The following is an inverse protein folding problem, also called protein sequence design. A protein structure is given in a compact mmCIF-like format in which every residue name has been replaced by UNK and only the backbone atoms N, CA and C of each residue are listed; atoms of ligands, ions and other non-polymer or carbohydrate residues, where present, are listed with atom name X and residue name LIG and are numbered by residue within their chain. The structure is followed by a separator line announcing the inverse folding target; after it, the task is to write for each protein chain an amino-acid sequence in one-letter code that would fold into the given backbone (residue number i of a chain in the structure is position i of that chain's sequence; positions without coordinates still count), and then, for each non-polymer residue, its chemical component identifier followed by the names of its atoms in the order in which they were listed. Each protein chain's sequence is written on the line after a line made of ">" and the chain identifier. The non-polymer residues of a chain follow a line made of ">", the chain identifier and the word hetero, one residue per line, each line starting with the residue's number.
data_IF_959047486166
#
_entry.id   IF_959047486166
#
_cell.length_a   1.000
_cell.length_b   1.000
_cell.length_c   1.000
_cell.angle_alpha   90.00
_cell.angle_beta   90.00
_cell.angle_gamma   90.00
#
_symmetry.space_group_name_H-M   'P 1'
#
loop_
_entity.id
_entity.type
_entity.pdbx_description
1 polymer ?
#
# COMPACT_ATOMS: atom_id res chain seq x y z
N UNK A 1 -3.78 13.21 4.16
CA UNK A 1 -4.97 11.80 3.83
C UNK A 1 -6.24 12.34 2.63
N UNK A 2 -6.31 11.67 1.50
CA UNK A 2 -7.33 11.59 0.96
C UNK A 2 -9.02 11.37 1.91
N UNK A 3 -9.93 12.20 1.31
CA UNK A 3 -11.27 12.16 1.67
C UNK A 3 -11.83 11.19 1.36
N UNK A 4 -11.73 10.89 -0.43
CA UNK A 4 -11.93 10.04 -1.51
C UNK A 4 -11.45 8.28 -0.88
N UNK A 5 -10.63 8.15 0.36
CA UNK A 5 -10.17 6.92 0.53
C UNK A 5 -11.32 6.02 1.38
N UNK A 6 -12.52 5.90 0.88
CA UNK A 6 -13.39 5.06 1.30
C UNK A 6 -13.76 4.15 0.53
N UNK A 7 -14.83 3.27 0.81
CA UNK A 7 -15.60 2.33 -0.04
C UNK A 7 -16.60 3.13 -0.87
N UNK A 8 -17.36 4.29 -0.73
CA UNK A 8 -17.75 5.33 -1.36
C UNK A 8 -17.32 5.91 -2.51
N UNK A 9 -16.50 4.99 -3.57
CA UNK A 9 -15.87 5.48 -4.77
C UNK A 9 -16.82 6.45 -5.37
N UNK A 10 -16.21 7.92 -6.07
CA UNK A 10 -16.66 8.42 -7.05
C UNK A 10 -16.45 8.16 -8.29
N UNK A 11 -15.11 7.27 -8.80
CA UNK A 11 -15.03 6.74 -10.30
C UNK A 11 -15.91 5.43 -10.30
N UNK A 12 -16.21 5.11 -11.50
CA UNK A 12 -16.95 4.40 -12.42
C UNK A 12 -16.27 2.82 -12.04
N UNK A 13 -14.81 2.86 -12.08
CA UNK A 13 -13.76 1.48 -11.65
C UNK A 13 -13.01 2.41 -10.48
N UNK A 14 -12.14 1.51 -9.76
CA UNK A 14 -11.23 1.26 -9.18
C UNK A 14 -10.04 0.72 -9.29
N UNK A 15 -9.23 1.00 -9.39
CA UNK A 15 -7.59 0.38 -9.37
C UNK A 15 -7.27 0.29 -8.42
N UNK A 16 -6.10 -0.62 -7.62
CA UNK A 16 -5.08 -0.63 -7.15
C UNK A 16 -4.29 -1.94 -6.79
N UNK A 17 -3.76 -2.29 -5.81
CA UNK A 17 -2.70 -3.14 -5.13
C UNK A 17 -3.48 -4.27 -4.68
N UNK A 18 -3.64 -5.85 -5.07
CA UNK A 18 -4.49 -6.28 -4.42
C UNK A 18 -3.36 -7.04 -3.02
N UNK A 19 -3.60 -6.16 -2.15
CA UNK A 19 -2.51 -6.32 -1.12
C UNK A 19 -2.98 -8.07 -0.15
N UNK A 20 -2.71 -8.84 0.18
CA UNK A 20 -3.43 -10.13 1.02
C UNK A 20 -3.49 -11.17 0.58
N UNK A 21 -3.36 -11.15 -0.95
CA UNK A 21 -3.80 -12.10 -2.14
C UNK A 21 -3.43 -13.18 -1.84
N UNK A 22 -2.28 -13.61 -1.25
CA UNK A 22 -1.15 -14.53 -0.73
C UNK A 22 -2.28 -15.60 -0.17
N UNK A 23 -3.13 -14.87 1.26
CA UNK A 23 -3.80 -15.68 2.15
C UNK A 23 -5.19 -16.23 1.68
N UNK A 24 -5.45 -16.05 0.92
CA UNK A 24 -6.61 -16.46 -0.08
C UNK A 24 -6.43 -17.47 -1.09
N UNK A 25 -5.15 -17.13 -2.27
CA UNK A 25 -4.81 -17.63 -3.22
C UNK A 25 -3.17 -17.31 -3.31
N UNK A 26 -2.73 -18.43 -2.93
CA UNK A 26 -0.82 -17.89 -2.76
C UNK A 26 -0.32 -18.44 -4.52
N UNK A 27 -1.39 -18.94 -5.32
CA UNK A 27 -0.73 -19.12 -6.73
C UNK A 27 -0.77 -17.73 -7.21
N UNK A 28 -1.19 -16.76 -6.75
CA UNK A 28 -1.65 -15.52 -7.56
C UNK A 28 -0.50 -14.50 -7.12
N UNK A 29 0.82 -14.82 -5.89
CA UNK A 29 1.09 -13.84 -5.37
C UNK A 29 2.61 -14.30 -5.61
N UNK A 30 2.69 -14.19 -7.15
CA UNK A 30 3.85 -13.64 -7.83
C UNK A 30 4.78 -12.75 -7.63
N UNK A 31 5.74 -12.45 -7.94
CA UNK A 31 6.74 -11.16 -8.45
C UNK A 31 6.42 -10.41 -8.78
N UNK A 32 5.57 -9.98 -9.54
CA UNK A 32 4.85 -9.09 -10.29
C UNK A 32 3.20 -8.42 -9.80
N UNK A 33 3.09 -8.85 -8.71
CA UNK A 33 1.60 -8.59 -7.94
C UNK A 33 0.57 -8.87 -8.68
N UNK A 34 -0.43 -8.83 -7.97
CA UNK A 34 -1.83 -8.70 -8.71
C UNK A 34 -2.65 -7.75 -8.32
N UNK A 35 -3.46 -7.11 -9.55
CA UNK A 35 -4.39 -5.50 -9.22
C UNK A 35 -5.94 -6.00 -8.92
N UNK A 36 -6.07 -4.94 -8.06
CA UNK A 36 -7.12 -5.01 -7.98
C UNK A 36 -7.99 -4.54 -8.89
N UNK A 37 -9.41 -5.09 -9.28
CA UNK A 37 -10.04 -4.00 -9.88
C UNK A 37 -11.83 -4.31 -9.07
N UNK A 38 -12.39 -3.15 -9.00
CA UNK A 38 -13.30 -2.72 -8.42
C UNK A 38 -14.02 -1.81 -9.47
N UNK A 39 -15.41 -2.18 -9.88
CA UNK A 39 -16.84 -2.15 -10.33
C UNK A 39 -17.67 -1.15 -9.46
N UNK A 40 -18.22 -0.09 -9.86
CA UNK A 40 -18.26 0.50 -8.35
C UNK A 40 -19.50 1.26 -9.66
N UNK A 41 -19.90 1.31 -10.95
CA UNK A 41 -21.12 2.26 -11.62
C UNK A 41 -21.94 0.60 -12.44
N UNK A 42 -22.74 1.24 -13.13
CA UNK A 42 -23.22 0.55 -14.30
C UNK A 42 -22.62 0.93 -15.39
N UNK A 43 -21.53 2.45 -15.60
CA UNK A 43 -20.77 2.41 -16.81
C UNK A 43 -19.87 1.88 -16.41
N UNK A 44 -19.04 1.60 -15.05
CA UNK A 44 -17.98 1.24 -14.95
C UNK A 44 -18.18 -0.23 -15.48
N UNK A 45 -19.47 -1.03 -15.36
CA UNK A 45 -19.47 -2.21 -15.39
C UNK A 45 -19.35 -2.80 -17.26
N UNK A 46 -19.98 -1.88 -18.05
CA UNK A 46 -19.86 -2.17 -19.46
C UNK A 46 -18.12 -1.80 -20.10
N UNK A 47 -17.50 -0.79 -19.21
CA UNK A 47 -16.02 -0.57 -19.58
C UNK A 47 -15.66 -2.10 -19.25
N UNK A 48 -15.78 -2.70 -18.09
CA UNK A 48 -14.85 -3.88 -18.19
C UNK A 48 -15.25 -4.75 -18.57
N UNK A 49 -16.75 -5.13 -19.45
CA UNK A 49 -17.50 -6.30 -20.00
C UNK A 49 -16.23 -5.94 -21.13
N UNK A 50 -16.13 -5.29 -21.82
CA UNK A 50 -15.14 -4.91 -23.04
C UNK A 50 -13.91 -4.95 -22.94
N UNK A 51 -13.00 -4.91 -21.46
CA UNK A 51 -11.67 -5.23 -21.28
C UNK A 51 -11.36 -6.79 -20.80
N UNK A 52 -12.59 -7.49 -20.13
CA UNK A 52 -12.09 -8.84 -19.53
C UNK A 52 -11.85 -9.60 -20.21
N UNK A 53 -11.59 -9.74 -21.67
CA UNK A 53 -11.11 -11.34 -22.43
C UNK A 53 -9.84 -10.62 -22.85
N UNK A 54 -9.45 -9.44 -22.47
CA UNK A 54 -7.95 -9.32 -22.70
C UNK A 54 -7.21 -9.36 -21.21
N UNK A 55 -8.13 -10.00 -20.08
CA UNK A 55 -7.17 -10.28 -18.98
C UNK A 55 -7.01 -11.10 -18.21
N UNK A 56 -6.36 -12.10 -17.42
CA UNK A 56 -6.74 -13.15 -16.87
C UNK A 56 -7.22 -12.84 -15.54
N UNK A 57 -8.37 -12.61 -15.19
CA UNK A 57 -9.35 -12.55 -13.97
C UNK A 57 -9.70 -13.17 -12.98
N UNK A 58 -10.11 -13.36 -11.78
CA UNK A 58 -10.26 -13.96 -10.59
C UNK A 58 -11.43 -13.05 -9.99
N UNK A 59 -12.40 -13.39 -9.93
CA UNK A 59 -13.59 -12.85 -8.84
C UNK A 59 -13.35 -12.98 -7.20
N UNK A 60 -13.51 -11.95 -6.67
CA UNK A 60 -13.13 -12.13 -5.10
C UNK A 60 -14.63 -11.27 -4.61
N UNK A 61 -14.89 -11.72 -3.16
CA UNK A 61 -15.92 -10.65 -2.50
C UNK A 61 -15.48 -9.46 -2.03
N UNK A 62 -15.96 -8.13 -2.39
CA UNK A 62 -15.49 -7.27 -1.94
C UNK A 62 -14.61 -6.81 -0.59
N UNK A 63 -14.84 -7.61 0.34
CA UNK A 63 -14.82 -7.72 1.49
C UNK A 63 -13.31 -8.24 1.53
N UNK A 64 -12.55 -9.02 1.18
CA UNK A 64 -11.50 -9.74 0.86
C UNK A 64 -10.38 -8.90 0.18
N UNK A 65 -10.91 -8.00 -0.84
CA UNK A 65 -10.04 -7.22 -1.31
C UNK A 65 -9.62 -6.14 -0.57
N UNK A 66 -11.15 -5.72 0.68
CA UNK A 66 -10.83 -4.31 1.23
C UNK A 66 -9.91 -4.68 2.73
N UNK A 67 -10.00 -6.09 2.98
CA UNK A 67 -9.92 -6.46 4.08
C UNK A 67 -8.06 -5.65 4.03
N UNK A 68 -6.97 -5.95 3.49
CA UNK A 68 -5.70 -5.96 3.56
C UNK A 68 -5.43 -4.13 3.12
N UNK A 69 -6.47 -3.61 2.13
CA UNK A 69 -6.30 -2.02 1.78
C UNK A 69 -6.88 -1.14 2.60
N UNK A 70 -6.32 -1.09 3.43
CA UNK A 70 -7.05 0.55 4.31
C UNK A 70 -7.22 1.64 3.53
N UNK A 71 -6.14 2.08 2.95
CA UNK A 71 -6.77 3.31 2.08
C UNK A 71 -8.27 2.86 1.29
N UNK A 72 -8.61 2.07 1.23
CA UNK A 72 -9.78 1.62 0.33
C UNK A 72 -11.05 1.48 1.33
N UNK A 73 -11.37 1.82 2.45
CA UNK A 73 -12.08 1.61 3.63
C UNK A 73 -11.91 2.40 4.30
N UNK A 74 -11.05 3.40 4.78
CA UNK A 74 -11.49 4.24 5.33
C UNK A 74 -10.19 5.09 4.76
N UNK A 75 -10.43 6.83 5.19
CA UNK A 75 -9.18 8.20 4.62
C UNK A 75 -7.66 7.41 5.93
N UNK A 76 -6.69 7.36 5.43
CA UNK A 76 -5.84 7.51 6.97
C UNK A 76 -5.76 9.16 7.21
N UNK A 77 -5.67 9.25 8.82
CA UNK A 77 -5.85 9.86 9.46
C UNK A 77 -4.97 11.21 9.33
N UNK A 78 -5.50 12.16 9.58
CA UNK A 78 -4.85 13.30 9.25
C UNK A 78 -3.40 13.22 9.86
N UNK A 79 -2.01 13.19 9.58
CA UNK A 79 -0.72 13.08 10.31
C UNK A 79 -0.78 14.92 11.16
N UNK A 80 -0.87 14.56 12.39
CA UNK A 80 -0.38 15.23 13.49
C UNK A 80 0.43 16.32 13.51
N UNK A 81 1.92 16.04 12.98
CA UNK A 81 3.18 17.14 12.97
C UNK A 81 3.15 17.41 11.42
N UNK A 82 2.09 16.95 10.64
CA UNK A 82 2.39 17.38 9.04
C UNK A 82 2.39 18.70 8.89
N UNK A 83 1.80 19.83 9.82
CA UNK A 83 2.08 21.36 9.76
C UNK A 83 3.07 22.02 10.58
N UNK A 84 4.14 21.21 11.27
CA UNK A 84 5.22 21.23 11.91
C UNK A 84 6.42 20.92 10.51
N UNK A 85 6.14 19.52 10.39
CA UNK A 85 7.07 19.50 8.82
C UNK A 85 7.59 20.53 8.00
N UNK A 86 5.66 20.74 7.56
CA UNK A 86 5.52 21.74 6.35
C UNK A 86 6.32 23.34 6.66
N UNK A 87 6.25 23.48 8.25
CA UNK A 87 6.69 25.03 8.46
C UNK A 87 8.22 24.99 8.46
N UNK A 88 9.08 23.49 8.92
CA UNK A 88 10.27 23.48 8.47
C UNK A 88 10.96 23.13 7.60
N UNK A 89 10.21 22.66 6.47
CA UNK A 89 10.58 22.84 5.29
C UNK A 89 10.38 23.71 4.42
N UNK A 90 9.75 25.24 5.06
CA UNK A 90 9.85 26.37 4.38
C UNK A 90 10.73 27.25 4.66
N UNK A 91 10.94 26.88 6.27
CA UNK A 91 11.73 28.09 6.73
C UNK A 91 13.22 27.54 6.44
N UNK A 92 13.49 26.19 7.12
CA UNK A 92 14.83 25.36 7.15
C UNK A 92 15.54 24.52 5.72
N UNK A 93 14.08 24.39 5.24
CA UNK A 93 14.56 23.55 3.56
C UNK A 93 14.70 21.89 4.06
N UNK A 94 14.77 21.02 2.85
CA UNK A 94 14.45 19.62 2.97
C UNK A 94 15.26 19.29 3.63
N UNK A 95 16.34 19.41 4.32
CA UNK A 95 17.68 18.81 4.76
C UNK A 95 17.12 18.66 5.80
N UNK A 96 17.01 20.11 6.75
CA UNK A 96 15.82 20.22 7.93
C UNK A 96 14.97 19.25 8.35
N UNK A 97 14.36 18.80 7.82
CA UNK A 97 12.99 18.31 7.34
C UNK A 97 13.40 16.83 7.32
N UNK A 98 14.67 16.22 6.52
CA UNK A 98 14.82 15.11 6.58
C UNK A 98 15.31 14.94 8.01
N UNK A 99 15.96 15.68 8.68
CA UNK A 99 16.28 15.23 9.96
C UNK A 99 15.35 15.50 10.67
N UNK A 100 14.19 16.50 10.72
CA UNK A 100 13.02 16.54 11.96
C UNK A 100 12.05 15.28 11.62
N UNK A 101 12.35 14.42 10.48
CA UNK A 101 11.80 13.10 10.35
C UNK A 101 12.15 11.86 10.71
N UNK A 102 13.91 12.04 11.03
CA UNK A 102 14.90 11.10 11.25
C UNK A 102 14.34 10.40 12.37
N UNK A 103 13.01 9.11 12.07
CA UNK A 103 12.56 8.82 12.84
C UNK A 103 14.00 7.22 13.13
N UNK A 104 14.52 7.04 14.83
CA UNK A 104 15.25 5.92 14.40
C UNK A 104 14.77 4.86 13.33
N UNK A 105 13.80 4.36 13.36
CA UNK A 105 13.95 3.62 12.37
C UNK A 105 14.29 4.03 11.11
N UNK A 106 14.41 4.78 10.92
CA UNK A 106 14.87 5.28 9.31
C UNK A 106 16.30 4.78 9.22
N UNK A 107 17.39 5.15 10.36
CA UNK A 107 18.83 4.94 10.63
C UNK A 107 18.58 3.22 10.68
N UNK A 108 17.81 2.79 11.61
CA UNK A 108 18.30 1.53 11.49
C UNK A 108 17.55 0.78 9.95
N UNK A 109 16.48 1.12 9.66
CA UNK A 109 16.27 0.24 8.19
C UNK A 109 17.51 0.71 7.07
N UNK A 110 18.05 1.89 6.97
CA UNK A 110 19.52 2.31 6.55
C UNK A 110 20.81 1.52 6.92
N UNK A 111 20.70 0.94 7.92
CA UNK A 111 21.83 0.48 8.12
C UNK A 111 21.53 -1.40 8.22
N UNK A 112 20.03 -1.43 8.27
CA UNK A 112 20.01 -2.79 7.85
C UNK A 112 20.10 -3.42 6.28
N UNK A 113 19.70 -2.40 4.94
CA UNK A 113 19.59 -2.08 4.01
C UNK A 113 21.37 -2.20 3.22
N UNK A 114 22.16 -1.52 4.30
CA UNK A 114 23.93 -2.02 3.91
C UNK A 114 24.11 -3.07 4.51
N UNK A 115 23.27 -3.79 5.41
CA UNK A 115 23.93 -5.06 5.70
C UNK A 115 23.92 -6.21 4.88
N UNK A 116 25.15 -7.29 4.87
CA UNK A 116 25.67 -8.02 4.15
C UNK A 116 24.50 -9.68 4.01
N UNK A 117 23.96 -10.11 3.26
CA UNK A 117 22.85 -10.39 3.31
C UNK A 117 22.64 -11.80 4.19
N UNK A 118 23.87 -12.35 4.43
CA UNK A 118 24.52 -13.41 5.50
C UNK A 118 24.38 -13.15 6.77
N UNK A 119 24.58 -11.91 6.96
CA UNK A 119 23.96 -11.54 8.52
C UNK A 119 22.17 -11.03 8.62
N UNK A 120 21.99 -10.87 7.36
CA UNK A 120 20.15 -10.45 7.51
C UNK A 120 19.77 -12.40 7.52
N UNK A 121 20.05 -13.12 7.09
CA UNK A 121 19.45 -14.38 7.08
C UNK A 121 19.97 -14.93 8.64
N UNK A 122 20.70 -14.69 9.03
CA UNK A 122 21.20 -15.10 10.57
C UNK A 122 20.01 -14.11 11.62
N UNK A 123 20.51 -13.13 11.51
CA UNK A 123 19.38 -12.29 12.13
C UNK A 123 17.71 -12.61 12.17
N UNK A 124 17.60 -12.99 10.92
CA UNK A 124 15.68 -13.41 10.94
C UNK A 124 15.81 -14.85 11.05
N UNK A 125 16.64 -15.88 11.27
CA UNK A 125 16.84 -17.41 11.77
C UNK A 125 16.62 -17.11 13.24
N UNK A 126 17.59 -15.98 14.16
CA UNK A 126 17.22 -15.79 15.51
C UNK A 126 16.13 -15.43 16.27
N UNK A 127 15.25 -14.37 14.54
CA UNK A 127 13.69 -13.94 15.50
C UNK A 127 12.70 -14.95 15.12
N UNK A 128 12.78 -15.75 14.34
CA UNK A 128 11.49 -17.01 14.25
C UNK A 128 12.10 -18.00 15.02
N UNK A 129 12.77 -17.99 16.62
CA UNK A 129 12.85 -18.88 17.20
C UNK A 129 12.18 -18.58 18.84
N UNK A 130 11.58 -17.36 18.79
CA UNK A 130 11.02 -16.94 20.01
C UNK A 130 9.76 -16.99 20.09
#
# INVERSE_FOLDING_TARGET
>A
SCPYAQNARVGDITLGDFWGIKHYNSSLDDRDGVSMLAVNSEKGKQLFDLAQDSCKMHSYALHIAAEHNQSYREPEPYPVKRHELIKILEKDGASALVRAMSCPDIKKNLLWAKMPDIIKRIYQKMKGHI
#
